data_IF_410312878398
#
_entry.id   IF_410312878398
#
_cell.length_a   1.000
_cell.length_b   1.000
_cell.length_c   1.000
_cell.angle_alpha   90.00
_cell.angle_beta   90.00
_cell.angle_gamma   90.00
#
_symmetry.space_group_name_H-M   'P 1'
#
loop_
_entity.id
_entity.type
_entity.pdbx_description
1 polymer ?
#
# COMPACT_ATOMS: atom_id res chain seq x y z
N UNK A 1 49.36 43.25 50.81
CA UNK A 1 47.74 43.00 50.63
C UNK A 1 47.39 42.09 49.42
N UNK A 2 47.62 40.99 49.15
CA UNK A 2 46.64 40.10 49.74
C UNK A 2 45.08 40.59 48.90
N UNK A 3 44.36 40.28 48.07
CA UNK A 3 43.78 38.61 48.19
C UNK A 3 43.60 38.54 46.60
N UNK A 4 43.91 37.41 45.81
CA UNK A 4 43.30 36.09 45.72
C UNK A 4 41.74 35.64 45.66
N UNK A 5 41.13 35.33 44.74
CA UNK A 5 39.72 35.04 44.29
C UNK A 5 39.85 34.12 43.29
N UNK A 6 40.23 32.93 43.36
CA UNK A 6 39.78 31.80 42.60
C UNK A 6 38.53 31.04 42.63
N UNK A 7 37.94 30.34 42.37
CA UNK A 7 36.77 29.45 42.53
C UNK A 7 36.58 28.53 41.40
N UNK A 8 37.22 27.27 41.00
CA UNK A 8 37.42 26.06 41.55
C UNK A 8 35.40 25.80 41.69
N UNK A 9 35.23 24.86 40.07
CA UNK A 9 33.90 23.55 40.37
C UNK A 9 33.02 24.08 40.52
N UNK A 10 31.76 23.49 40.00
CA UNK A 10 30.94 22.94 40.48
C UNK A 10 30.45 21.78 39.24
N UNK A 11 30.74 20.53 38.70
CA UNK A 11 30.08 19.47 38.49
C UNK A 11 28.45 19.22 38.43
N UNK A 12 28.04 19.57 37.54
CA UNK A 12 26.62 19.28 37.30
C UNK A 12 26.57 18.19 36.27
N UNK A 13 27.01 17.03 36.10
CA UNK A 13 25.83 15.61 36.03
C UNK A 13 25.60 15.75 34.86
N UNK A 14 26.03 14.99 34.11
CA UNK A 14 25.44 14.52 32.95
C UNK A 14 24.44 12.93 33.54
N UNK A 15 23.41 13.53 32.82
CA UNK A 15 21.96 12.46 32.98
C UNK A 15 22.22 11.29 31.80
N UNK A 16 22.87 10.47 31.65
CA UNK A 16 22.72 9.24 30.96
C UNK A 16 21.71 9.06 29.61
N UNK A 17 22.91 10.09 28.53
CA UNK A 17 22.77 9.32 27.23
C UNK A 17 22.47 7.99 27.19
N UNK A 18 21.78 7.35 27.82
CA UNK A 18 21.31 6.03 27.27
C UNK A 18 21.76 5.46 25.66
N UNK A 19 22.52 4.41 25.08
CA UNK A 19 22.54 3.67 23.85
C UNK A 19 21.05 4.12 23.54
N UNK A 20 21.11 4.64 22.26
CA UNK A 20 19.36 4.35 21.73
C UNK A 20 19.67 3.22 20.98
N UNK A 21 18.72 2.59 21.48
CA UNK A 21 18.35 0.73 20.86
C UNK A 21 18.09 1.45 19.09
N UNK A 22 19.08 0.67 18.67
CA UNK A 22 18.77 0.39 16.75
C UNK A 22 17.19 -0.13 17.33
N UNK A 23 16.21 0.59 16.62
CA UNK A 23 14.95 0.14 16.59
C UNK A 23 14.89 -0.56 15.36
N UNK A 24 15.08 -1.67 14.82
CA UNK A 24 14.77 -2.29 13.67
C UNK A 24 12.81 -2.09 14.36
N UNK A 25 12.90 -1.40 13.44
CA UNK A 25 11.07 -1.86 13.10
C UNK A 25 11.44 -2.50 11.96
N UNK A 26 10.72 -3.67 12.58
CA UNK A 26 10.02 -5.21 11.61
C UNK A 26 8.61 -4.34 11.35
N UNK A 27 8.91 -4.36 10.18
CA UNK A 27 7.33 -4.06 9.44
C UNK A 27 6.45 -4.83 10.15
N UNK A 28 5.84 -4.70 10.80
CA UNK A 28 4.56 -4.61 11.76
C UNK A 28 3.12 -4.20 10.67
N UNK A 29 3.53 -4.89 9.44
CA UNK A 29 2.21 -5.20 8.80
C UNK A 29 1.18 -5.77 9.65
N UNK A 30 0.18 -4.31 9.95
CA UNK A 30 -0.86 -4.59 10.89
C UNK A 30 -1.74 -5.70 9.99
N UNK A 31 -1.46 -6.95 10.46
CA UNK A 31 -2.19 -8.16 10.26
C UNK A 31 -3.64 -7.87 10.09
N UNK A 32 -3.72 -7.37 8.40
CA UNK A 32 -5.12 -6.50 7.96
C UNK A 32 -5.87 -7.81 7.97
N UNK A 33 -7.21 -7.75 8.44
CA UNK A 33 -8.37 -8.20 9.07
C UNK A 33 -8.49 -8.37 7.63
N UNK A 34 -8.02 -9.95 6.77
CA UNK A 34 -8.10 -10.11 5.78
C UNK A 34 -9.39 -10.11 5.21
N UNK A 35 -9.59 -8.91 4.11
CA UNK A 35 -10.95 -8.60 3.62
C UNK A 35 -11.24 -9.42 2.73
N UNK A 36 -12.34 -10.32 3.06
CA UNK A 36 -13.01 -11.49 2.64
C UNK A 36 -13.59 -10.90 1.22
N UNK A 37 -12.28 -10.89 -0.09
CA UNK A 37 -12.12 -10.16 -1.12
C UNK A 37 -13.62 -11.02 -1.51
N UNK A 38 -14.80 -10.23 -1.82
CA UNK A 38 -16.19 -10.36 -2.73
C UNK A 38 -15.74 -11.24 -4.04
N UNK A 39 -14.92 -11.79 -4.19
CA UNK A 39 -14.50 -12.52 -5.37
C UNK A 39 -15.61 -13.87 -5.62
N UNK A 40 -15.89 -14.06 -6.67
CA UNK A 40 -17.08 -15.30 -7.40
C UNK A 40 -15.70 -16.44 -7.49
N UNK A 41 -14.49 -16.13 -7.13
CA UNK A 41 -13.92 -17.37 -6.92
C UNK A 41 -13.58 -17.87 -5.07
N UNK A 42 -13.22 -19.33 -5.01
CA UNK A 42 -13.36 -19.96 -3.88
C UNK A 42 -11.94 -20.18 -3.18
N UNK A 43 -11.99 -20.42 -2.04
CA UNK A 43 -10.80 -20.15 -1.13
C UNK A 43 -9.84 -21.54 -2.38
N UNK A 44 -10.13 -22.55 -2.52
CA UNK A 44 -9.12 -23.35 -3.25
C UNK A 44 -8.55 -23.11 -5.06
N UNK A 45 -9.29 -21.52 -5.29
CA UNK A 45 -9.21 -20.68 -6.25
C UNK A 45 -8.35 -20.25 -6.08
N UNK A 46 -8.10 -19.56 -5.53
CA UNK A 46 -7.34 -18.36 -4.42
C UNK A 46 -6.27 -18.57 -4.52
N UNK A 47 -6.02 -19.83 -3.72
CA UNK A 47 -4.73 -20.40 -3.70
C UNK A 47 -3.95 -20.83 -4.31
N UNK A 48 -4.37 -21.43 -5.34
CA UNK A 48 -3.71 -21.32 -7.14
C UNK A 48 -3.12 -20.14 -7.45
N UNK A 49 -3.82 -18.75 -7.51
CA UNK A 49 -3.74 -17.63 -7.75
C UNK A 49 -2.73 -16.98 -6.82
N UNK A 50 -2.72 -16.86 -5.17
CA UNK A 50 -1.23 -16.72 -4.31
C UNK A 50 -0.35 -17.63 -4.79
N UNK A 51 -0.58 -18.57 -4.73
CA UNK A 51 0.76 -19.58 -5.36
C UNK A 51 2.03 -19.32 -6.48
N UNK A 52 1.57 -18.80 -7.82
CA UNK A 52 1.65 -17.94 -8.79
C UNK A 52 1.53 -16.59 -8.65
N UNK A 53 1.36 -15.76 -7.46
CA UNK A 53 1.34 -14.88 -7.64
C UNK A 53 3.30 -13.83 -7.68
N UNK A 54 3.60 -14.68 -6.86
CA UNK A 54 5.17 -13.69 -6.50
C UNK A 54 5.75 -13.82 -8.30
N UNK A 55 5.28 -14.93 -8.54
CA UNK A 55 6.22 -15.29 -10.34
C UNK A 55 5.13 -14.01 -11.05
N UNK A 56 4.42 -14.02 -10.56
CA UNK A 56 3.48 -13.25 -11.79
C UNK A 56 3.65 -11.71 -11.63
N UNK A 57 4.31 -11.22 -10.50
CA UNK A 57 4.78 -10.07 -10.10
C UNK A 57 6.12 -9.84 -10.85
N UNK A 58 6.73 -11.11 -10.81
CA UNK A 58 8.15 -10.65 -11.75
C UNK A 58 8.31 -10.68 -13.01
N UNK A 59 6.87 -11.37 -13.98
CA UNK A 59 7.19 -11.63 -15.48
C UNK A 59 6.68 -10.82 -16.26
N UNK A 60 6.85 -10.65 -17.36
CA UNK A 60 6.62 -9.73 -18.45
C UNK A 60 5.14 -10.10 -19.08
N UNK A 61 4.81 -8.97 -20.47
CA UNK A 61 3.57 -9.46 -20.71
C UNK A 61 3.68 -10.92 -21.30
N UNK A 62 4.39 -11.66 -21.87
CA UNK A 62 4.23 -12.75 -22.72
C UNK A 62 4.19 -13.54 -21.65
N UNK A 63 4.73 -13.80 -20.57
CA UNK A 63 4.89 -14.65 -19.19
C UNK A 63 3.74 -14.54 -18.65
N UNK A 64 3.42 -13.21 -18.52
CA UNK A 64 1.59 -13.23 -17.83
C UNK A 64 0.60 -14.10 -18.78
N UNK A 65 0.99 -13.49 -20.01
CA UNK A 65 -0.10 -14.26 -20.68
C UNK A 65 -0.19 -15.93 -20.83
N UNK A 66 0.69 -16.33 -20.66
CA UNK A 66 1.09 -17.64 -20.49
C UNK A 66 1.08 -18.58 -18.74
N UNK A 67 0.95 -17.68 -17.60
CA UNK A 67 1.20 -18.12 -16.35
C UNK A 67 -0.64 -17.57 -16.59
N UNK A 68 -1.21 -16.99 -16.71
CA UNK A 68 -2.60 -16.89 -16.78
C UNK A 68 -3.76 -18.20 -17.73
N UNK A 69 -3.30 -18.85 -18.49
CA UNK A 69 -3.38 -19.52 -19.21
C UNK A 69 -3.24 -21.09 -17.97
N UNK A 70 -2.32 -20.87 -17.71
CA UNK A 70 -1.99 -22.15 -16.63
C UNK A 70 -2.66 -22.46 -15.79
N UNK A 71 -2.66 -21.16 -15.00
CA UNK A 71 -3.59 -20.98 -13.77
C UNK A 71 -5.22 -21.44 -14.12
N UNK A 72 -5.31 -20.90 -15.15
CA UNK A 72 -7.04 -20.99 -15.49
C UNK A 72 -7.29 -22.38 -15.60
N UNK A 73 -6.06 -23.19 -16.27
CA UNK A 73 -5.96 -24.84 -16.88
C UNK A 73 -6.36 -25.40 -15.69
N UNK A 74 -5.61 -25.16 -14.79
CA UNK A 74 -5.62 -25.41 -13.03
C UNK A 74 -6.94 -24.98 -12.11
N UNK A 75 -7.68 -23.98 -12.07
CA UNK A 75 -8.66 -23.67 -11.99
C UNK A 75 -9.63 -24.74 -12.66
N UNK A 76 -9.89 -24.55 -14.07
CA UNK A 76 -11.12 -25.33 -14.29
C UNK A 76 -11.21 -26.60 -14.02
N UNK A 77 -9.75 -27.20 -13.88
CA UNK A 77 -9.58 -28.70 -13.54
C UNK A 77 -10.14 -29.05 -11.88
N UNK A 78 -10.46 -28.07 -11.02
CA UNK A 78 -11.09 -28.48 -9.89
C UNK A 78 -12.12 -29.67 -9.76
N UNK A 79 -12.36 -29.86 -9.39
CA UNK A 79 -13.71 -31.00 -9.06
C UNK A 79 -14.79 -30.51 -9.05
N UNK A 80 -14.81 -29.12 -7.94
CA UNK A 80 -16.14 -28.13 -8.18
C UNK A 80 -15.99 -27.49 -9.08
N UNK A 81 -15.38 -27.77 -9.97
CA UNK A 81 -15.36 -26.41 -11.13
C UNK A 81 -15.97 -27.64 -12.57
N UNK A 82 -16.07 -28.98 -12.14
CA UNK A 82 -16.06 -29.85 -13.62
C UNK A 82 -17.76 -29.81 -14.13
N UNK A 83 -18.91 -29.14 -13.13
CA UNK A 83 -20.01 -29.27 -13.78
C UNK A 83 -20.32 -27.76 -14.36
N UNK A 84 -19.82 -26.47 -14.17
CA UNK A 84 -19.37 -25.16 -14.49
C UNK A 84 -20.21 -25.59 -15.89
N UNK A 85 -21.07 -24.29 -16.31
CA UNK A 85 -21.30 -24.20 -17.62
C UNK A 85 -21.03 -22.76 -18.23
N UNK A 86 -20.64 -22.78 -19.52
CA UNK A 86 -19.79 -22.21 -20.28
C UNK A 86 -19.90 -20.28 -19.87
N UNK A 87 -21.27 -19.97 -19.45
CA UNK A 87 -21.22 -18.54 -18.74
C UNK A 87 -20.92 -18.23 -17.38
N UNK A 88 -21.03 -19.38 -16.78
CA UNK A 88 -20.32 -19.26 -15.49
C UNK A 88 -19.04 -19.71 -15.45
N UNK A 89 -18.04 -20.43 -16.15
CA UNK A 89 -16.75 -20.15 -16.74
C UNK A 89 -16.39 -18.99 -17.27
N UNK A 90 -17.39 -18.07 -17.84
CA UNK A 90 -16.77 -17.04 -17.87
C UNK A 90 -16.63 -16.02 -16.94
N UNK A 91 -17.43 -16.02 -16.34
CA UNK A 91 -17.36 -15.04 -14.72
C UNK A 91 -16.50 -15.34 -14.00
N UNK A 92 -16.26 -16.63 -14.20
CA UNK A 92 -15.06 -17.40 -13.17
C UNK A 92 -13.65 -16.18 -14.15
N UNK A 93 -13.66 -16.48 -15.73
CA UNK A 93 -12.49 -15.72 -16.34
C UNK A 93 -12.16 -14.36 -15.86
N UNK A 94 -13.23 -13.67 -15.47
CA UNK A 94 -13.25 -12.40 -15.62
C UNK A 94 -12.52 -11.85 -14.01
N UNK A 95 -13.45 -12.83 -13.04
CA UNK A 95 -13.25 -12.88 -11.64
C UNK A 95 -11.32 -13.39 -11.88
N UNK A 96 -10.66 -14.24 -12.21
CA UNK A 96 -9.08 -14.21 -12.22
C UNK A 96 -8.57 -13.43 -12.55
N UNK A 97 -9.19 -12.96 -14.18
CA UNK A 97 -8.54 -11.63 -14.69
C UNK A 97 -8.32 -10.35 -13.48
N UNK A 98 -9.56 -10.00 -12.85
CA UNK A 98 -9.55 -9.14 -11.72
C UNK A 98 -8.52 -8.73 -10.46
N UNK A 99 -8.58 -10.26 -9.98
CA UNK A 99 -7.98 -10.92 -8.75
C UNK A 99 -6.46 -10.91 -9.30
N UNK A 100 -6.03 -11.52 -10.09
CA UNK A 100 -4.53 -10.91 -10.56
C UNK A 100 -3.97 -9.40 -11.11
N UNK A 101 -4.92 -8.73 -11.42
CA UNK A 101 -4.94 -7.52 -11.32
C UNK A 101 -4.95 -6.97 -10.43
N UNK A 102 -5.82 -6.93 -9.30
CA UNK A 102 -5.62 -5.76 -7.83
C UNK A 102 -4.73 -6.77 -7.03
N UNK A 103 -4.65 -7.81 -7.50
CA UNK A 103 -2.96 -8.17 -6.18
C UNK A 103 -2.03 -8.43 -6.90
N UNK A 104 -1.54 -8.39 -8.18
CA UNK A 104 -0.35 -7.91 -8.58
C UNK A 104 0.00 -6.69 -8.59
N UNK A 105 -0.78 -5.82 -8.11
CA UNK A 105 -0.48 -4.35 -7.63
C UNK A 105 0.73 -3.53 -7.50
N UNK A 106 1.20 -4.08 -8.93
CA UNK A 106 2.55 -3.12 -9.57
C UNK A 106 2.46 -1.66 -9.75
N UNK A 107 0.63 -1.17 -9.69
CA UNK A 107 0.80 0.20 -9.44
C UNK A 107 0.46 0.97 -8.31
N UNK A 108 0.39 0.03 -6.88
CA UNK A 108 0.47 0.68 -5.61
C UNK A 108 1.96 0.78 -5.69
N UNK A 109 2.48 -0.55 -5.75
CA UNK A 109 4.70 -0.40 -5.82
C UNK A 109 4.94 0.87 -6.88
N UNK A 110 4.72 0.86 -8.23
CA UNK A 110 4.79 1.96 -9.10
C UNK A 110 4.46 3.38 -8.36
N UNK A 111 3.43 3.68 -8.13
CA UNK A 111 3.13 4.78 -7.41
C UNK A 111 3.55 5.10 -6.15
N UNK A 112 4.27 4.38 -5.11
CA UNK A 112 5.08 4.77 -4.53
C UNK A 112 6.15 4.74 -4.50
N UNK A 113 6.82 4.28 -5.86
CA UNK A 113 8.24 4.19 -6.09
C UNK A 113 8.20 5.70 -6.91
N UNK A 114 7.29 6.43 -7.49
CA UNK A 114 7.23 7.44 -7.96
C UNK A 114 6.97 8.61 -7.45
N UNK A 115 6.10 8.54 -6.04
CA UNK A 115 5.99 9.31 -4.92
C UNK A 115 7.32 9.37 -4.08
N UNK A 116 8.23 8.42 -3.93
CA UNK A 116 9.20 8.22 -3.12
C UNK A 116 10.46 8.81 -4.46
N UNK A 117 10.53 8.73 -5.42
CA UNK A 117 11.41 9.56 -6.50
C UNK A 117 10.88 11.16 -6.69
N UNK A 118 9.95 11.80 -6.73
CA UNK A 118 9.09 12.79 -6.62
C UNK A 118 10.05 13.78 -5.41
N UNK A 119 9.59 12.64 -3.99
CA UNK A 119 10.12 13.30 -2.96
C UNK A 119 11.88 13.56 -3.02
N UNK A 120 12.38 12.57 -3.41
CA UNK A 120 14.10 12.89 -3.61
C UNK A 120 14.35 14.03 -4.61
N UNK A 121 13.31 14.33 -5.52
CA UNK A 121 13.92 14.87 -6.67
C UNK A 121 13.65 16.06 -5.49
N UNK A 122 12.24 16.64 -5.41
CA UNK A 122 12.25 17.75 -4.61
C UNK A 122 13.06 18.54 -3.48
N UNK A 123 13.91 17.12 -2.16
CA UNK A 123 14.80 17.18 -2.08
C UNK A 123 16.11 18.24 -2.80
N UNK A 124 16.57 17.16 -3.77
CA UNK A 124 17.46 17.71 -4.64
C UNK A 124 17.48 18.81 -5.07
N UNK A 125 16.38 19.47 -5.49
CA UNK A 125 16.34 20.87 -6.35
C UNK A 125 15.94 22.05 -5.47
N UNK A 126 15.81 21.54 -3.96
CA UNK A 126 14.69 23.06 -3.30
C UNK A 126 14.64 23.29 -2.02
N UNK A 127 15.72 21.72 -1.51
CA UNK A 127 15.61 21.55 -0.08
C UNK A 127 14.60 20.88 0.57
N UNK A 128 12.99 20.37 -0.57
CA UNK A 128 11.85 20.41 -0.05
C UNK A 128 11.85 19.58 0.83
N UNK A 129 11.45 18.70 2.32
CA UNK A 129 10.61 17.58 1.93
C UNK A 129 9.19 17.39 1.84
N UNK A 130 9.42 16.14 1.83
CA UNK A 130 7.40 15.91 1.22
C UNK A 130 7.20 14.31 2.26
N UNK A 131 5.73 14.56 2.47
CA UNK A 131 5.36 13.75 2.90
C UNK A 131 3.87 13.51 1.86
N UNK A 132 3.35 12.27 1.94
CA UNK A 132 2.38 12.23 1.28
C UNK A 132 1.22 11.22 2.15
N UNK A 133 -0.20 11.56 2.19
CA UNK A 133 -1.19 11.29 2.50
C UNK A 133 -2.20 10.48 1.24
N UNK A 134 -2.31 9.47 1.07
CA UNK A 134 -3.34 9.14 0.24
C UNK A 134 -4.49 8.55 1.14
N UNK A 135 -5.79 8.54 0.01
CA UNK A 135 -6.94 7.97 0.32
C UNK A 135 -7.80 7.73 -0.53
N UNK A 136 -8.27 6.64 -0.62
CA UNK A 136 -9.42 5.48 -1.65
C UNK A 136 -10.63 5.08 -1.26
N UNK A 137 -11.56 4.84 -1.92
CA UNK A 137 -12.45 3.68 -1.85
C UNK A 137 -11.91 2.62 -1.96
N UNK A 138 -12.18 1.95 -0.82
CA UNK A 138 -12.13 0.32 -0.96
C UNK A 138 -12.91 -0.52 -1.79
N UNK A 139 -13.06 -1.86 -2.09
CA UNK A 139 -14.17 -2.50 -3.10
C UNK A 139 -15.03 -2.83 -2.52
N UNK A 140 -15.38 -2.29 -0.73
CA UNK A 140 -16.83 -2.66 -0.03
C UNK A 140 -17.42 -1.23 -0.04
N UNK A 141 -16.65 -0.22 -0.64
CA UNK A 141 -17.08 1.17 0.09
C UNK A 141 -16.35 1.65 0.93
N UNK A 142 -15.71 1.09 2.23
CA UNK A 142 -15.20 1.59 2.84
C UNK A 142 -13.87 2.76 2.55
N UNK A 143 -13.70 3.63 3.27
CA UNK A 143 -12.58 4.57 3.21
C UNK A 143 -11.27 3.66 3.58
N UNK A 144 -10.12 4.03 2.38
CA UNK A 144 -8.63 3.56 2.91
C UNK A 144 -8.01 4.25 2.91
N UNK A 145 -6.83 4.04 3.61
CA UNK A 145 -5.60 5.78 3.61
C UNK A 145 -4.71 5.10 3.67
N UNK A 146 -3.28 5.95 2.87
CA UNK A 146 -1.86 5.56 3.19
C UNK A 146 -1.55 6.53 3.66
N UNK A 147 -0.45 6.45 4.71
CA UNK A 147 0.50 7.74 5.00
C UNK A 147 2.06 7.52 4.81
N UNK A 148 2.74 8.20 4.08
CA UNK A 148 3.97 8.01 3.31
C UNK A 148 4.99 8.75 3.93
N UNK A 149 6.33 8.70 4.31
CA UNK A 149 7.67 9.68 4.73
C UNK A 149 8.57 8.56 3.84
N UNK A 150 9.62 10.07 3.45
CA UNK A 150 10.89 8.85 3.00
C UNK A 150 11.97 10.04 3.34
N UNK A 151 11.74 11.03 4.09
CA UNK A 151 12.63 11.86 4.30
C UNK A 151 14.03 11.33 5.51
N UNK A 152 13.24 9.87 6.02
CA UNK A 152 14.54 9.53 7.01
C UNK A 152 15.22 8.88 6.09
N UNK A 153 15.60 8.92 4.93
CA UNK A 153 16.69 8.68 3.54
C UNK A 153 17.43 9.78 3.25
N UNK A 154 16.69 10.97 3.09
CA UNK A 154 17.22 12.17 2.13
C UNK A 154 17.78 13.21 3.57
N UNK A 155 18.97 13.87 3.09
CA UNK A 155 19.98 14.54 4.20
C UNK A 155 20.44 13.93 5.18
N UNK A 156 20.04 14.65 6.00
CA UNK A 156 19.92 14.65 7.88
C UNK A 156 18.98 13.34 8.35
N UNK A 157 17.99 12.79 7.43
CA UNK A 157 17.69 11.73 7.71
C UNK A 157 16.40 11.74 8.74
N UNK A 158 16.38 12.72 8.91
CA UNK A 158 14.65 13.26 9.83
C UNK A 158 13.86 12.37 9.20
N UNK A 159 12.49 12.29 10.11
CA UNK A 159 11.56 11.93 9.64
C UNK A 159 10.14 12.81 10.01
N UNK A 160 8.95 12.81 9.93
CA UNK A 160 8.69 13.45 10.02
C UNK A 160 7.79 12.86 11.23
N UNK A 161 7.67 13.84 12.34
CA UNK A 161 6.92 13.72 14.10
C UNK A 161 5.78 14.34 13.94
N UNK A 162 4.50 13.49 14.64
CA UNK A 162 3.55 13.71 14.84
C UNK A 162 2.68 13.26 13.61
N UNK A 163 2.76 12.44 13.28
CA UNK A 163 1.75 11.65 12.46
C UNK A 163 -0.05 11.44 13.29
N UNK A 164 -0.02 11.42 14.45
CA UNK A 164 -0.64 10.82 15.25
C UNK A 164 -1.95 12.90 15.00
N UNK A 165 -1.09 13.66 15.45
CA UNK A 165 -2.15 14.54 15.19
C UNK A 165 -2.64 15.11 13.47
N UNK A 166 -1.75 14.42 13.07
CA UNK A 166 -2.36 15.35 11.29
C UNK A 166 -3.24 14.31 10.83
N UNK A 167 -3.52 13.02 11.16
CA UNK A 167 -3.57 11.22 11.06
C UNK A 167 -5.47 11.68 11.89
N UNK A 168 -5.37 12.24 12.86
CA UNK A 168 -7.16 12.64 13.59
C UNK A 168 -7.91 13.70 12.33
N UNK A 169 -6.88 14.76 11.47
CA UNK A 169 -7.78 14.94 10.61
C UNK A 169 -7.59 15.31 9.77
N UNK A 170 -7.30 14.07 9.13
CA UNK A 170 -7.44 13.50 8.09
C UNK A 170 -8.34 12.50 7.47
N UNK A 171 -8.35 11.76 8.45
CA UNK A 171 -9.16 11.05 9.09
C UNK A 171 -10.65 11.23 8.87
N UNK A 172 -10.88 12.35 9.56
CA UNK A 172 -11.93 13.08 9.72
C UNK A 172 -12.49 14.14 8.58
N UNK A 173 -11.87 14.63 7.47
CA UNK A 173 -11.85 14.97 5.94
C UNK A 173 -12.34 13.84 5.09
N UNK A 174 -11.69 12.63 5.27
CA UNK A 174 -11.60 11.70 4.56
C UNK A 174 -13.11 10.70 4.67
N UNK A 175 -13.41 11.18 5.60
CA UNK A 175 -14.91 10.28 5.90
C UNK A 175 -15.94 10.71 5.38
N UNK A 176 -15.95 12.55 5.28
CA UNK A 176 -16.51 13.39 4.51
C UNK A 176 -16.34 13.72 3.30
N UNK A 177 -15.09 13.49 2.35
CA UNK A 177 -14.89 13.82 1.11
C UNK A 177 -15.58 12.22 0.06
N UNK A 178 -14.96 11.09 1.34
CA UNK A 178 -15.61 9.68 0.56
C UNK A 178 -17.04 9.31 1.06
N UNK A 179 -17.90 9.89 1.27
CA UNK A 179 -19.05 9.53 1.82
C UNK A 179 -19.86 10.24 1.04
N UNK A 180 -19.74 11.14 -0.33
CA UNK A 180 -20.53 11.40 -1.27
C UNK A 180 -20.95 10.73 -2.20
N UNK A 181 -22.12 9.80 -2.54
CA UNK A 181 -21.96 9.39 -3.95
C UNK A 181 -23.16 7.62 -3.87
N UNK A 182 -24.07 7.99 -3.09
CA UNK A 182 -25.42 6.96 -3.19
C UNK A 182 -26.39 8.06 -4.01
N UNK A 183 -26.34 8.66 -4.88
CA UNK A 183 -27.57 8.84 -5.84
C UNK A 183 -27.63 9.23 -6.95
N UNK A 184 -28.35 7.81 -7.13
CA UNK A 184 -29.24 6.94 -8.77
C UNK A 184 -28.17 7.11 -9.54
N UNK A 185 -28.30 6.04 -10.43
CA UNK A 185 -28.15 4.92 -11.49
C UNK A 185 -28.98 5.38 -12.49
N UNK A 186 -27.99 6.76 -13.29
CA UNK A 186 -28.94 5.89 -14.80
C UNK A 186 -27.41 5.53 -15.52
N UNK A 187 -28.01 4.77 -16.48
CA UNK A 187 -26.76 4.03 -16.92
C UNK A 187 -26.83 4.67 -18.22
N UNK A 188 -25.21 4.94 -18.77
CA UNK A 188 -24.94 5.53 -20.21
C UNK A 188 -23.59 5.26 -20.35
N UNK A 189 -24.06 4.18 -21.71
CA UNK A 189 -22.81 3.72 -22.33
C UNK A 189 -21.92 3.80 -22.30
N UNK A 190 -20.89 3.96 -21.49
CA UNK A 190 -19.27 3.83 -21.45
C UNK A 190 -19.05 2.84 -22.69
N UNK A 191 -18.16 3.72 -23.70
CA UNK A 191 -17.93 2.61 -24.72
C UNK A 191 -16.39 2.61 -24.16
N UNK A 192 -15.88 1.30 -24.62
CA UNK A 192 -14.38 1.29 -23.89
C UNK A 192 -13.43 2.34 -24.77
N UNK A 193 -12.86 3.31 -23.90
CA UNK A 193 -11.73 4.07 -24.07
C UNK A 193 -10.73 3.25 -24.33
N UNK A 194 -10.26 3.60 -25.80
CA UNK A 194 -9.18 2.75 -26.25
C UNK A 194 -8.13 2.98 -25.94
N UNK A 195 -6.89 1.89 -25.17
CA UNK A 195 -5.62 2.42 -25.28
C UNK A 195 -4.75 2.12 -26.57
#
# INVERSE_FOLDING_TARGET
MASSGCASRSSTEDPDIQPVQEYSFDSLEPEEPKAVVKTNLREDEVEILEEALEDWKGADKNQRKSMKNVMKARIKNLPANSTLKGHEWDKKKKGIKNWLYNHSCAHAQKALEYVKQFAEEMWQQCGMWVVVMAAWKGQNGQPMMGMHDFNGTLGEGKTFQNWDDIKHHWDAYMQDALQEGDADVEDADAEPMAC
#
